data_IF_344661863838
#
_entry.id   IF_344661863838
#
_cell.length_a   1.000
_cell.length_b   1.000
_cell.length_c   1.000
_cell.angle_alpha   90.00
_cell.angle_beta   90.00
_cell.angle_gamma   90.00
#
_symmetry.space_group_name_H-M   'P 1'
#
loop_
_entity.id
_entity.type
_entity.pdbx_description
1 polymer ?
#
# COMPACT_ATOMS: atom_id res chain seq x y z
N UNK A 1 14.50 -2.30 25.95
CA UNK A 1 13.48 -1.55 25.35
C UNK A 1 13.05 -2.69 24.50
N UNK A 2 11.66 -3.00 24.78
CA UNK A 2 11.04 -3.83 24.31
C UNK A 2 9.66 -2.49 23.67
N UNK A 3 10.08 -2.86 22.18
CA UNK A 3 9.57 -2.76 21.60
C UNK A 3 8.07 -3.13 21.30
N UNK A 4 6.98 -2.86 22.27
CA UNK A 4 5.62 -3.42 22.33
C UNK A 4 5.46 -3.11 21.25
N UNK A 5 4.94 -4.12 19.80
CA UNK A 5 4.84 -3.68 18.60
C UNK A 5 2.91 -3.64 18.68
N UNK A 6 2.24 -2.13 18.92
CA UNK A 6 0.99 -2.11 19.15
C UNK A 6 0.54 -3.17 17.78
N UNK A 7 -0.45 -4.07 17.65
CA UNK A 7 -1.40 -5.19 16.13
C UNK A 7 -2.13 -3.89 15.74
N UNK A 8 -1.84 -2.35 15.33
CA UNK A 8 -2.05 -2.23 14.54
C UNK A 8 -2.26 -2.19 13.47
N UNK A 9 -3.32 -3.83 12.86
CA UNK A 9 -3.59 -3.86 11.24
C UNK A 9 -3.49 -2.94 10.55
N UNK A 10 -3.02 -2.74 9.61
CA UNK A 10 -2.34 -2.14 8.56
C UNK A 10 -4.25 -2.32 7.51
N UNK A 11 -4.88 -0.78 6.95
CA UNK A 11 -5.78 -1.49 6.29
C UNK A 11 -4.34 -0.91 5.17
N UNK A 12 -5.46 -1.70 3.84
CA UNK A 12 -5.16 -1.88 2.24
C UNK A 12 -5.05 -0.33 1.99
N UNK A 13 -6.12 0.88 2.73
CA UNK A 13 -6.04 2.33 2.56
C UNK A 13 -5.21 2.79 3.17
N UNK A 14 -4.35 2.17 4.55
CA UNK A 14 -3.36 2.78 5.22
C UNK A 14 -1.86 2.39 4.39
N UNK A 15 -1.68 1.37 3.61
CA UNK A 15 -0.87 1.04 3.05
C UNK A 15 -0.71 1.94 1.97
N UNK A 16 -1.62 2.26 0.73
CA UNK A 16 -1.79 3.21 0.02
C UNK A 16 -1.40 5.48 0.31
N UNK A 17 -1.78 5.74 1.69
CA UNK A 17 -1.41 6.49 2.51
C UNK A 17 0.18 6.36 2.70
N UNK A 18 1.00 5.60 3.12
CA UNK A 18 2.10 5.31 3.49
C UNK A 18 3.14 5.83 2.23
N UNK A 19 2.78 4.63 1.57
CA UNK A 19 3.44 4.57 -0.13
C UNK A 19 3.09 6.19 -0.96
N UNK A 20 2.10 6.74 -0.76
CA UNK A 20 2.19 8.35 -1.06
C UNK A 20 2.70 9.12 -0.02
N UNK A 21 2.90 8.99 1.02
CA UNK A 21 3.38 9.86 1.69
C UNK A 21 5.21 9.58 1.45
N UNK A 22 6.01 8.34 1.25
CA UNK A 22 6.81 7.98 1.09
C UNK A 22 7.58 8.47 -0.39
N UNK A 23 6.48 8.49 -1.64
CA UNK A 23 6.80 8.88 -2.78
C UNK A 23 6.52 10.58 -2.99
N UNK A 24 6.42 11.35 -1.62
CA UNK A 24 6.10 12.52 -2.17
C UNK A 24 5.31 13.26 -3.10
N UNK A 25 4.14 12.13 -2.97
CA UNK A 25 3.28 12.69 -3.74
C UNK A 25 2.29 13.27 -3.08
N UNK A 26 1.89 14.88 -3.73
CA UNK A 26 0.65 15.63 -3.20
C UNK A 26 -0.46 16.11 -3.71
N UNK A 27 -0.80 15.48 -5.08
CA UNK A 27 -1.97 15.99 -5.81
C UNK A 27 -2.18 14.86 -6.65
N UNK A 28 -3.42 14.55 -6.93
CA UNK A 28 -4.09 13.45 -7.25
C UNK A 28 -4.92 11.79 -6.72
N UNK A 29 -5.74 11.49 -7.41
CA UNK A 29 -6.58 10.51 -6.35
C UNK A 29 -5.70 9.30 -7.25
N UNK A 30 -5.47 8.15 -6.33
CA UNK A 30 -5.00 6.44 -5.68
C UNK A 30 -5.25 6.04 -5.50
N UNK A 31 -4.99 4.27 -6.38
CA UNK A 31 -6.10 3.22 -5.16
C UNK A 31 -4.82 2.47 -5.14
N UNK A 32 -5.17 1.12 -3.96
CA UNK A 32 -4.05 0.58 -4.17
C UNK A 32 -3.72 -0.53 -5.20
N UNK A 33 -2.75 -0.72 -5.45
CA UNK A 33 -2.42 -2.06 -6.94
C UNK A 33 -1.36 -2.83 -6.08
N UNK A 34 -2.11 -4.38 -6.20
CA UNK A 34 -1.59 -5.73 -6.27
C UNK A 34 -0.96 -6.16 -7.08
N UNK A 35 0.68 -6.53 -7.12
CA UNK A 35 0.59 -7.65 -8.27
C UNK A 35 0.66 -9.05 -7.70
N UNK A 36 0.56 -10.00 -8.29
CA UNK A 36 0.12 -11.46 -7.74
C UNK A 36 1.06 -11.85 -8.57
N UNK A 37 1.71 -13.33 -8.49
CA UNK A 37 2.47 -14.34 -8.69
C UNK A 37 1.70 -15.58 -8.36
N UNK A 38 1.55 -16.50 -8.80
CA UNK A 38 0.93 -17.37 -9.44
C UNK A 38 2.55 -18.72 -9.53
N UNK A 39 2.29 -19.35 -8.77
CA UNK A 39 3.35 -20.83 -8.39
C UNK A 39 2.26 -22.19 -8.35
N UNK A 40 2.77 -23.30 -9.28
CA UNK A 40 2.62 -24.38 -9.01
C UNK A 40 3.05 -25.80 -8.79
N UNK A 41 2.94 -26.83 -7.82
CA UNK A 41 4.39 -27.92 -7.60
C UNK A 41 3.46 -28.27 -6.80
N UNK A 42 4.47 -29.34 -5.56
CA UNK A 42 4.28 -30.34 -5.19
C UNK A 42 4.63 -29.47 -3.73
N UNK A 43 3.92 -29.60 -2.68
CA UNK A 43 3.78 -28.97 -1.31
C UNK A 43 3.78 -29.93 -0.47
N UNK A 44 4.36 -29.96 1.25
CA UNK A 44 4.19 -30.78 2.21
C UNK A 44 3.42 -30.05 2.93
N UNK A 45 2.24 -30.72 3.37
CA UNK A 45 1.31 -30.02 4.03
C UNK A 45 1.10 -30.20 5.36
N UNK A 46 2.19 -31.83 5.40
CA UNK A 46 1.84 -32.40 7.15
C UNK A 46 3.24 -33.59 6.81
N UNK A 47 3.97 -33.43 7.97
CA UNK A 47 5.20 -34.12 7.51
C UNK A 47 5.00 -35.08 6.88
N UNK A 48 6.19 -35.84 5.86
CA UNK A 48 5.61 -36.72 5.03
C UNK A 48 4.93 -36.39 3.78
N UNK A 49 3.99 -35.47 3.98
CA UNK A 49 2.64 -35.96 2.65
C UNK A 49 2.65 -34.87 1.84
N UNK A 50 2.93 -35.19 0.80
CA UNK A 50 3.23 -34.67 -0.62
C UNK A 50 2.47 -34.52 -1.65
N UNK A 51 1.71 -33.19 -2.05
CA UNK A 51 0.33 -33.04 -2.54
C UNK A 51 0.52 -31.73 -3.67
N UNK A 52 -0.02 -31.85 -4.67
CA UNK A 52 -0.34 -30.83 -5.44
C UNK A 52 -0.50 -29.71 -5.49
N UNK A 53 0.12 -28.51 -5.38
CA UNK A 53 -0.60 -27.51 -4.82
C UNK A 53 -0.50 -26.11 -5.84
N UNK A 54 -1.39 -24.85 -5.35
CA UNK A 54 -1.22 -23.71 -5.95
C UNK A 54 -0.80 -22.54 -4.88
N UNK A 55 0.38 -21.85 -5.28
CA UNK A 55 0.61 -20.98 -4.26
C UNK A 55 0.42 -19.73 -4.91
N UNK A 56 -0.30 -18.33 -4.59
CA UNK A 56 -0.81 -17.40 -4.89
C UNK A 56 0.29 -16.24 -4.26
N UNK A 57 1.24 -15.65 -4.22
CA UNK A 57 2.36 -14.44 -3.79
C UNK A 57 1.84 -13.51 -4.22
N UNK A 58 2.09 -12.92 -3.35
CA UNK A 58 2.18 -11.21 -3.73
C UNK A 58 3.56 -10.52 -3.95
N UNK A 59 3.15 -10.03 -5.40
CA UNK A 59 4.94 -9.75 -5.81
C UNK A 59 5.20 -8.40 -5.63
N UNK A 60 4.32 -7.37 -5.62
CA UNK A 60 4.41 -6.03 -5.80
C UNK A 60 3.30 -5.47 -4.92
N UNK A 61 3.44 -4.28 -3.81
CA UNK A 61 2.51 -3.64 -3.57
C UNK A 61 2.59 -2.25 -4.15
N UNK A 62 1.84 -1.50 -4.53
CA UNK A 62 1.90 -0.40 -5.02
C UNK A 62 0.53 0.70 -5.02
N UNK A 63 0.48 1.63 -5.74
CA UNK A 63 -0.33 2.06 -5.93
C UNK A 63 -0.74 2.89 -7.59
N UNK A 64 -1.55 3.18 -7.97
CA UNK A 64 -2.30 3.58 -9.19
C UNK A 64 -3.23 4.70 -9.28
N UNK A 65 -2.79 5.92 -10.11
CA UNK A 65 -3.06 6.96 -10.15
C UNK A 65 -4.47 6.60 -11.04
N UNK A 66 -5.39 7.13 -10.63
CA UNK A 66 -7.02 7.13 -11.00
C UNK A 66 -7.56 8.27 -11.00
N UNK A 67 -8.93 8.54 -12.18
CA UNK A 67 -9.70 9.98 -12.52
C UNK A 67 -10.91 10.15 -12.06
N UNK A 68 -11.12 9.38 -11.45
CA UNK A 68 -12.86 9.38 -10.15
C UNK A 68 -12.47 8.59 -8.75
N UNK A 69 -13.43 9.16 -8.16
CA UNK A 69 -13.34 8.79 -6.58
C UNK A 69 -14.50 7.67 -6.33
N UNK A 70 -14.47 7.39 -7.60
CA UNK A 70 -16.34 5.98 -6.91
C UNK A 70 -15.44 4.83 -6.51
N UNK A 71 -14.03 4.22 -6.02
CA UNK A 71 -13.79 3.16 -5.69
C UNK A 71 -13.53 3.81 -3.94
N UNK A 72 -14.32 3.15 -3.11
CA UNK A 72 -13.91 3.05 -1.66
C UNK A 72 -12.56 2.82 -1.08
N UNK A 73 -11.79 2.35 -1.83
CA UNK A 73 -10.40 2.32 -1.83
C UNK A 73 -9.51 3.38 -1.82
N UNK A 74 -10.22 4.81 -2.99
CA UNK A 74 -9.22 5.99 -3.18
C UNK A 74 -8.67 6.59 -2.09
N UNK A 75 -7.65 6.76 -2.48
CA UNK A 75 -7.26 8.13 -1.28
C UNK A 75 -6.82 9.20 -2.45
N UNK A 76 -7.01 10.74 -1.67
CA UNK A 76 -6.53 11.71 -2.19
C UNK A 76 -4.88 12.57 -1.69
N UNK A 77 -4.22 12.55 -2.37
CA UNK A 77 -2.75 12.42 -2.05
C UNK A 77 -2.66 14.25 -1.41
N UNK A 78 -3.70 15.15 -1.75
CA UNK A 78 -3.73 16.46 -1.11
C UNK A 78 -4.20 16.58 -0.12
N UNK A 79 -4.97 15.45 0.39
CA UNK A 79 -5.45 15.36 2.03
C UNK A 79 -4.74 14.84 2.91
N UNK A 80 -3.95 13.64 1.97
CA UNK A 80 -3.13 12.78 3.26
C UNK A 80 -1.74 13.02 3.11
N UNK A 81 -0.91 14.13 1.68
CA UNK A 81 0.07 14.51 2.20
C UNK A 81 0.51 16.09 1.34
N UNK A 82 -0.49 17.07 2.18
CA UNK A 82 -0.39 18.17 1.23
C UNK A 82 0.98 18.63 1.21
N UNK A 83 0.89 19.56 -0.15
CA UNK A 83 1.77 20.83 -0.15
C UNK A 83 2.80 21.37 1.16
N UNK A 84 3.69 21.78 1.60
CA UNK A 84 4.60 22.82 2.63
C UNK A 84 3.61 23.86 2.04
N UNK A 85 3.19 24.82 2.89
CA UNK A 85 2.82 26.31 2.42
C UNK A 85 4.09 26.76 2.82
N UNK A 86 4.69 27.59 1.05
CA UNK A 86 5.63 28.61 1.04
C UNK A 86 5.60 29.97 2.10
N UNK A 87 6.19 29.99 3.49
CA UNK A 87 6.07 31.06 4.68
C UNK A 87 6.22 31.95 3.05
N UNK A 88 5.55 32.93 2.75
CA UNK A 88 6.56 34.64 2.23
C UNK A 88 6.91 34.91 3.17
N UNK A 89 8.53 35.25 3.09
CA UNK A 89 8.96 36.13 3.82
C UNK A 89 8.35 37.33 3.42
N UNK A 90 7.99 37.94 4.75
CA UNK A 90 7.34 39.75 4.76
C UNK A 90 8.33 39.64 4.60
N UNK A 91 8.75 40.72 3.52
CA UNK A 91 9.77 42.25 3.00
C UNK A 91 9.49 43.41 4.05
N UNK A 92 9.57 43.46 4.75
CA UNK A 92 9.33 44.93 5.61
C UNK A 92 10.24 46.18 5.00
#
# INVERSE_FOLDING_TARGET
>A
MSHSAKNDSLSIKDIAILIIKDKGIHEGLYVPKMELAFGAGVDEFNEGERMPAVKVGIKSIGIEKVENSNNSLCVDAGEVNPRPKRKTKKTD
#
